data_IF_186966317793
#
_entry.id   IF_186966317793
#
_cell.length_a   1.000
_cell.length_b   1.000
_cell.length_c   1.000
_cell.angle_alpha   90.00
_cell.angle_beta   90.00
_cell.angle_gamma   90.00
#
_symmetry.space_group_name_H-M   'P 1'
#
loop_
_entity.id
_entity.type
_entity.pdbx_description
1 polymer ?
#
# COMPACT_ATOMS: atom_id res chain seq x y z
N UNK A 1 31.17 -6.25 2.59
CA UNK A 1 31.10 -5.76 4.33
C UNK A 1 29.88 -6.91 3.94
N UNK A 2 29.60 -7.27 5.04
CA UNK A 2 28.49 -8.25 5.15
C UNK A 2 27.09 -7.49 5.88
N UNK A 3 26.30 -6.94 4.97
CA UNK A 3 25.37 -6.37 5.12
C UNK A 3 24.32 -7.36 5.85
N UNK A 4 24.36 -7.22 7.83
CA UNK A 4 23.40 -8.05 8.36
C UNK A 4 22.03 -8.11 8.58
N UNK A 5 20.76 -9.08 8.03
CA UNK A 5 19.75 -9.20 7.88
C UNK A 5 18.97 -9.71 8.83
N UNK A 6 18.17 -9.39 9.93
CA UNK A 6 17.47 -10.13 11.02
C UNK A 6 17.21 -11.69 10.24
N UNK A 7 17.68 -12.56 11.03
CA UNK A 7 16.84 -13.92 10.57
C UNK A 7 15.44 -14.02 10.97
N UNK A 8 14.92 -13.49 11.53
CA UNK A 8 13.29 -13.33 11.90
C UNK A 8 12.87 -13.00 10.66
N UNK A 9 13.35 -12.87 9.67
CA UNK A 9 12.90 -12.12 8.16
C UNK A 9 12.42 -13.84 7.64
N UNK A 10 13.71 -14.80 8.04
CA UNK A 10 12.88 -16.17 7.21
C UNK A 10 11.81 -16.89 7.55
N UNK A 11 10.87 -16.51 8.86
CA UNK A 11 9.59 -16.93 8.99
C UNK A 11 8.84 -16.75 8.20
N UNK A 12 8.64 -15.68 7.80
CA UNK A 12 7.92 -14.87 6.49
C UNK A 12 8.42 -14.89 5.32
N UNK A 13 7.27 -15.53 4.85
CA UNK A 13 7.73 -15.52 3.24
C UNK A 13 6.91 -14.04 2.12
N UNK A 14 7.04 -13.72 0.79
CA UNK A 14 7.03 -12.57 0.55
C UNK A 14 5.62 -12.96 0.36
N UNK A 15 5.01 -13.35 -0.13
CA UNK A 15 3.16 -14.16 0.09
C UNK A 15 2.90 -13.19 1.27
N UNK A 16 3.27 -13.70 2.75
CA UNK A 16 2.75 -13.16 3.60
C UNK A 16 3.14 -11.72 3.94
N UNK A 17 3.55 -11.17 3.55
CA UNK A 17 4.08 -9.29 3.40
C UNK A 17 2.37 -8.43 3.64
N UNK A 18 2.22 -7.88 4.22
CA UNK A 18 0.98 -6.82 3.59
C UNK A 18 1.09 -6.19 2.78
N UNK A 19 0.09 -6.10 1.59
CA UNK A 19 -0.02 -5.53 0.14
C UNK A 19 1.02 -4.07 0.47
N UNK A 20 0.71 -3.03 1.26
CA UNK A 20 2.24 -2.05 1.35
C UNK A 20 2.88 -2.24 0.87
N UNK A 21 3.49 -3.46 1.96
CA UNK A 21 4.89 -3.34 1.90
C UNK A 21 5.53 -4.08 0.47
N UNK A 22 4.30 -4.93 -0.34
CA UNK A 22 4.93 -4.95 -1.30
C UNK A 22 4.81 -3.81 -2.43
N UNK A 23 3.83 -3.21 -2.22
CA UNK A 23 3.85 -1.89 -2.68
C UNK A 23 5.09 -0.74 -3.01
N UNK A 24 5.41 -0.94 -1.88
CA UNK A 24 6.49 -0.02 -1.37
C UNK A 24 7.85 -0.62 -2.31
N UNK A 25 8.15 -2.05 -1.76
CA UNK A 25 9.08 -2.66 -2.29
C UNK A 25 9.00 -2.86 -4.20
N UNK A 26 7.81 -2.55 -4.93
CA UNK A 26 7.51 -1.98 -6.56
C UNK A 26 8.05 -1.01 -6.45
N UNK A 27 7.65 0.50 -5.58
CA UNK A 27 7.67 1.40 -6.28
C UNK A 27 9.48 2.01 -5.94
N UNK A 28 10.14 1.55 -5.51
CA UNK A 28 11.63 1.84 -5.44
C UNK A 28 11.94 0.67 -6.51
N UNK A 29 11.79 -0.63 -6.49
CA UNK A 29 12.51 -1.44 -7.50
C UNK A 29 11.87 -1.30 -9.28
N UNK A 30 10.74 -0.53 -9.49
CA UNK A 30 10.27 0.14 -10.79
C UNK A 30 10.94 1.20 -11.43
N UNK A 31 11.90 1.87 -10.52
CA UNK A 31 12.52 2.69 -11.05
C UNK A 31 13.87 1.95 -11.54
N UNK A 32 14.06 2.58 -12.89
CA UNK A 32 15.26 2.16 -13.44
C UNK A 32 16.07 2.41 -13.28
N UNK A 33 17.46 1.66 -13.16
CA UNK A 33 18.86 1.55 -12.40
C UNK A 33 19.69 1.42 -14.11
N UNK A 34 20.19 2.54 -14.24
CA UNK A 34 21.35 2.30 -15.92
C UNK A 34 22.43 1.61 -15.32
N UNK A 35 22.88 1.84 -14.27
CA UNK A 35 24.51 1.22 -13.25
C UNK A 35 23.87 -0.13 -13.23
N UNK A 36 24.95 -0.90 -13.68
CA UNK A 36 24.69 -2.24 -12.72
C UNK A 36 25.42 -2.97 -11.65
N UNK A 37 25.20 -3.60 -10.93
CA UNK A 37 25.55 -4.12 -9.88
C UNK A 37 27.00 -5.07 -10.06
N UNK A 38 27.90 -4.94 -8.75
CA UNK A 38 28.97 -5.83 -8.98
C UNK A 38 28.88 -7.06 -9.81
N UNK A 39 28.25 -7.54 -9.46
CA UNK A 39 27.57 -8.76 -9.93
C UNK A 39 27.65 -8.80 -11.63
N UNK A 40 27.31 -7.93 -12.00
CA UNK A 40 26.54 -7.08 -13.91
C UNK A 40 25.29 -7.47 -14.23
N UNK A 41 24.94 -7.87 -12.72
CA UNK A 41 23.29 -7.46 -12.63
C UNK A 41 22.53 -5.57 -12.75
N UNK A 42 21.22 -5.86 -12.69
CA UNK A 42 20.70 -4.76 -13.09
C UNK A 42 20.07 -4.19 -11.98
N UNK A 43 20.37 -3.26 -11.03
CA UNK A 43 20.17 -2.77 -9.96
C UNK A 43 18.75 -2.48 -9.61
N UNK A 44 17.65 -3.27 -10.28
CA UNK A 44 16.18 -2.81 -10.40
C UNK A 44 15.52 -4.59 -9.89
N UNK A 45 14.28 -4.38 -10.86
CA UNK A 45 13.35 -5.42 -10.85
C UNK A 45 13.98 -6.86 -11.36
N UNK A 46 14.27 -6.01 -12.74
CA UNK A 46 15.04 -7.43 -13.52
C UNK A 46 16.58 -7.88 -13.11
N UNK A 47 16.92 -7.30 -11.96
CA UNK A 47 18.48 -8.00 -11.33
C UNK A 47 17.61 -9.21 -10.64
N UNK A 48 16.81 -8.77 -10.10
CA UNK A 48 16.08 -9.87 -9.10
C UNK A 48 15.65 -11.29 -9.71
N UNK A 49 14.78 -10.77 -11.00
CA UNK A 49 14.25 -11.78 -11.86
C UNK A 49 15.58 -12.52 -12.83
N UNK A 50 16.43 -12.13 -12.62
CA UNK A 50 17.80 -12.70 -13.44
C UNK A 50 18.54 -14.11 -12.60
N UNK A 51 18.40 -13.45 -10.98
CA UNK A 51 19.12 -13.94 -10.29
C UNK A 51 17.86 -15.30 -9.98
N UNK A 52 16.55 -14.87 -9.90
CA UNK A 52 15.77 -16.36 -9.61
C UNK A 52 15.46 -16.97 -11.55
N UNK A 53 16.38 -17.00 -12.19
CA UNK A 53 16.68 -17.80 -13.25
C UNK A 53 14.96 -17.65 -14.40
N UNK A 54 14.58 -15.98 -14.25
CA UNK A 54 14.03 -16.10 -15.72
C UNK A 54 14.85 -15.74 -16.71
N UNK A 55 14.10 -16.27 -17.64
CA UNK A 55 14.62 -16.22 -19.34
C UNK A 55 13.83 -14.80 -19.35
N UNK A 56 14.87 -14.63 -20.38
CA UNK A 56 14.71 -13.24 -21.13
C UNK A 56 13.40 -12.75 -21.76
N UNK A 57 12.55 -13.68 -22.20
CA UNK A 57 11.49 -13.81 -22.66
C UNK A 57 10.11 -13.15 -22.13
N UNK A 58 10.38 -13.66 -20.47
CA UNK A 58 9.60 -13.58 -18.95
C UNK A 58 9.95 -12.05 -18.62
N UNK A 59 11.26 -11.87 -18.85
CA UNK A 59 11.60 -10.53 -18.14
C UNK A 59 10.84 -9.09 -19.25
N UNK A 60 10.77 -9.53 -20.63
CA UNK A 60 10.08 -8.64 -21.56
C UNK A 60 9.07 -8.64 -21.58
N UNK A 61 8.35 -9.81 -20.90
CA UNK A 61 6.73 -9.71 -20.57
C UNK A 61 6.50 -9.17 -19.99
N UNK A 62 7.29 -8.92 -18.54
CA UNK A 62 7.40 -8.31 -17.60
C UNK A 62 7.45 -6.91 -17.60
N UNK A 63 8.00 -6.20 -18.47
CA UNK A 63 8.41 -4.65 -18.62
C UNK A 63 7.20 -4.13 -19.30
N UNK A 64 6.26 -4.90 -20.09
CA UNK A 64 4.98 -4.96 -20.88
C UNK A 64 3.76 -4.20 -19.67
N UNK A 65 4.08 -4.53 -18.30
CA UNK A 65 3.19 -4.53 -17.28
C UNK A 65 2.88 -3.18 -16.54
N UNK A 66 1.48 -3.00 -16.43
CA UNK A 66 1.64 -1.55 -15.38
C UNK A 66 2.67 -1.76 -14.22
N UNK A 67 2.86 -2.43 -13.28
CA UNK A 67 3.72 -2.57 -12.42
C UNK A 67 4.29 -4.13 -12.34
N UNK A 68 5.77 -4.06 -12.93
CA UNK A 68 6.48 -5.22 -13.30
C UNK A 68 6.70 -5.60 -12.26
N UNK A 69 7.63 -5.27 -11.08
CA UNK A 69 7.87 -5.61 -9.91
C UNK A 69 7.02 -6.22 -9.11
N UNK A 70 5.77 -5.91 -9.05
CA UNK A 70 4.73 -6.02 -8.56
C UNK A 70 3.71 -7.33 -9.07
N UNK A 71 3.89 -7.63 -10.34
CA UNK A 71 3.81 -8.54 -10.80
C UNK A 71 4.62 -10.01 -10.72
N UNK A 72 6.51 -9.51 -10.69
CA UNK A 72 7.28 -10.21 -10.43
C UNK A 72 7.34 -10.82 -8.74
N UNK A 73 6.82 -10.39 -7.82
CA UNK A 73 6.21 -10.67 -6.41
C UNK A 73 5.25 -11.64 -6.65
N UNK A 74 4.31 -11.54 -7.51
CA UNK A 74 3.21 -12.42 -7.14
C UNK A 74 3.62 -13.56 -7.95
N UNK A 75 4.39 -14.16 -8.72
CA UNK A 75 5.03 -15.44 -9.26
C UNK A 75 4.75 -16.26 -8.31
N UNK A 76 4.65 -17.41 -8.68
CA UNK A 76 4.44 -18.55 -7.26
C UNK A 76 5.95 -18.74 -6.68
N UNK A 77 7.19 -18.70 -7.73
CA UNK A 77 8.51 -19.05 -7.19
C UNK A 77 8.83 -17.75 -6.14
N UNK A 78 9.01 -16.62 -6.40
CA UNK A 78 8.78 -15.23 -5.68
C UNK A 78 8.14 -15.26 -4.87
N UNK A 79 7.08 -15.53 -4.37
CA UNK A 79 6.01 -15.43 -3.46
C UNK A 79 5.93 -16.34 -2.61
N UNK A 80 6.71 -17.48 -2.55
CA UNK A 80 6.84 -18.58 -1.71
C UNK A 80 8.51 -18.28 -0.86
N UNK A 81 9.41 -17.37 -1.14
CA UNK A 81 10.33 -17.33 -1.22
C UNK A 81 10.06 -16.30 0.02
N UNK A 82 10.90 -16.37 1.08
CA UNK A 82 11.34 -16.04 2.39
C UNK A 82 11.84 -14.58 2.06
N UNK A 83 11.68 -13.45 2.87
CA UNK A 83 11.81 -12.00 2.94
C UNK A 83 13.22 -12.13 3.37
N UNK A 84 13.80 -12.90 4.22
CA UNK A 84 15.15 -12.84 4.05
C UNK A 84 15.85 -13.19 2.97
N UNK A 85 15.22 -14.55 2.05
CA UNK A 85 16.18 -14.63 0.82
C UNK A 85 15.90 -13.65 0.05
N UNK A 86 15.03 -12.84 -0.19
CA UNK A 86 14.51 -11.48 -1.06
C UNK A 86 15.22 -10.38 -0.81
N UNK A 87 15.86 -10.48 0.50
CA UNK A 87 16.62 -9.20 0.91
C UNK A 87 18.03 -9.31 0.57
N UNK A 88 18.45 -10.55 0.79
CA UNK A 88 20.01 -11.35 -0.19
C UNK A 88 19.84 -11.21 -1.34
N UNK A 89 19.18 -11.49 -2.21
CA UNK A 89 18.67 -11.16 -4.00
C UNK A 89 19.26 -9.40 -3.89
N UNK A 90 18.72 -8.45 -2.92
CA UNK A 90 18.52 -6.56 -3.04
C UNK A 90 20.05 -6.81 -2.59
N UNK A 91 20.56 -6.97 -1.42
CA UNK A 91 22.14 -7.17 -0.96
C UNK A 91 23.17 -7.53 -2.75
N UNK A 92 22.74 -8.28 -3.22
CA UNK A 92 23.69 -8.89 -4.30
C UNK A 92 23.36 -8.22 -5.53
N UNK A 93 22.48 -7.27 -5.84
CA UNK A 93 22.58 -6.19 -6.49
C UNK A 93 22.74 -4.60 -6.19
N UNK A 94 23.48 -4.60 -4.60
CA UNK A 94 23.68 -3.63 -3.88
C UNK A 94 22.50 -2.61 -3.81
N UNK A 95 21.28 -2.87 -3.66
CA UNK A 95 20.41 -2.27 -3.09
C UNK A 95 19.81 -2.05 -1.52
N UNK A 96 21.10 -1.44 -1.36
CA UNK A 96 20.61 -1.21 0.59
C UNK A 96 19.97 -0.13 0.70
N UNK A 97 19.88 1.28 0.04
CA UNK A 97 18.52 2.08 0.64
C UNK A 97 17.23 1.20 0.68
N UNK A 98 17.28 0.62 -0.21
CA UNK A 98 15.72 -0.22 0.21
C UNK A 98 16.00 -1.39 1.34
N UNK A 99 16.91 -1.67 1.90
CA UNK A 99 16.88 -2.74 3.10
C UNK A 99 16.88 -1.69 3.74
N UNK A 100 17.51 -0.23 4.55
CA UNK A 100 17.24 0.19 5.33
C UNK A 100 16.09 1.13 5.51
N UNK A 101 15.66 1.31 4.55
CA UNK A 101 14.02 1.61 4.78
C UNK A 101 12.95 0.54 4.55
N UNK A 102 13.26 -0.73 4.61
CA UNK A 102 12.05 -1.83 4.95
C UNK A 102 12.09 -2.61 5.89
N UNK A 103 13.43 -2.89 6.16
CA UNK A 103 13.61 -3.81 7.31
C UNK A 103 13.20 -3.42 8.67
N UNK A 104 13.33 -2.06 9.10
CA UNK A 104 12.74 -1.49 10.11
C UNK A 104 10.91 -1.70 10.22
N UNK A 105 10.54 -1.20 9.27
CA UNK A 105 9.09 -1.11 9.28
C UNK A 105 8.72 -2.53 9.09
N UNK A 106 8.97 -3.83 8.54
CA UNK A 106 8.73 -5.04 8.32
C UNK A 106 8.81 -5.76 9.65
N UNK A 107 10.04 -5.70 10.24
CA UNK A 107 10.09 -6.41 11.35
C UNK A 107 9.18 -5.73 12.24
N UNK A 108 8.89 -4.42 12.71
CA UNK A 108 7.84 -3.56 13.82
C UNK A 108 6.06 -4.56 12.94
N UNK A 109 5.88 -4.96 11.66
CA UNK A 109 4.83 -5.67 11.76
C UNK A 109 5.03 -7.11 11.69
N UNK A 110 6.21 -7.57 11.98
CA UNK A 110 6.30 -8.87 12.55
C UNK A 110 5.96 -8.57 14.23
N UNK A 111 6.51 -7.55 14.64
CA UNK A 111 6.05 -7.61 16.44
C UNK A 111 4.82 -7.58 16.70
N UNK A 112 3.74 -6.36 15.69
CA UNK A 112 2.76 -6.22 16.16
C UNK A 112 1.42 -7.50 15.81
N UNK A 113 2.01 -8.28 14.54
CA UNK A 113 1.61 -9.70 14.51
C UNK A 113 1.81 -10.57 15.37
N UNK A 114 2.89 -10.80 16.16
CA UNK A 114 3.54 -11.62 17.49
C UNK A 114 2.43 -11.07 18.63
N UNK A 115 2.74 -9.80 18.76
CA UNK A 115 1.60 -9.24 19.83
C UNK A 115 0.25 -9.68 19.72
N UNK A 116 -0.25 -9.61 18.62
CA UNK A 116 -2.03 -10.06 18.19
C UNK A 116 -2.02 -11.52 18.71
N UNK A 117 -1.17 -12.75 18.18
CA UNK A 117 -1.39 -13.50 18.69
C UNK A 117 -1.16 -14.17 20.19
N UNK A 118 -0.07 -13.14 20.50
CA UNK A 118 -0.17 -13.45 22.39
C UNK A 118 -1.19 -12.68 22.77
N UNK A 119 -1.71 -11.57 22.47
CA UNK A 119 -2.77 -11.00 23.11
C UNK A 119 -5.00 -11.38 22.80
N UNK A 120 -4.50 -12.43 22.02
CA UNK A 120 -5.69 -13.12 22.11
C UNK A 120 -6.19 -13.58 23.55
N UNK A 121 -4.69 -14.50 24.47
CA UNK A 121 -5.36 -15.01 25.66
C UNK A 121 -5.14 -13.99 26.35
N UNK A 122 -4.75 -12.52 26.45
CA UNK A 122 -4.97 -11.28 27.63
C UNK A 122 -5.49 -10.32 26.80
N UNK A 123 -6.60 -10.00 27.13
CA UNK A 123 -7.37 -8.44 26.95
C UNK A 123 -6.42 -7.54 28.15
N UNK A 124 -5.77 -6.58 27.41
CA UNK A 124 -5.31 -5.57 28.06
C UNK A 124 -4.46 -4.51 27.38
N UNK A 125 -5.65 -3.09 27.01
CA UNK A 125 -4.94 -2.02 26.35
C UNK A 125 -3.15 -1.23 27.32
N UNK A 126 -2.72 -0.72 26.29
CA UNK A 126 -2.01 -0.28 26.35
C UNK A 126 -1.50 0.76 24.92
N UNK A 127 -1.16 2.11 24.97
CA UNK A 127 -1.20 3.03 23.97
C UNK A 127 -0.39 2.88 23.45
N UNK A 128 0.38 3.17 21.60
CA UNK A 128 1.52 3.00 21.28
C UNK A 128 1.59 3.86 20.21
N UNK A 129 1.70 4.99 19.51
CA UNK A 129 2.30 5.43 18.77
C UNK A 129 3.17 4.80 17.57
N UNK A 130 2.71 4.07 16.54
CA UNK A 130 3.29 3.91 15.39
C UNK A 130 2.16 3.33 14.64
N UNK A 131 2.60 4.07 13.75
CA UNK A 131 1.42 4.33 12.31
C UNK A 131 2.05 3.24 11.89
N UNK A 132 1.59 2.16 11.74
CA UNK A 132 1.80 1.07 10.32
C UNK A 132 0.39 1.79 9.65
N UNK A 133 1.16 2.64 8.58
CA UNK A 133 0.47 3.45 7.72
C UNK A 133 -0.43 2.12 6.47
N UNK A 134 -2.06 2.07 6.79
CA UNK A 134 -2.92 1.39 5.97
C UNK A 134 -2.65 1.96 4.66
N UNK A 135 -2.98 1.39 3.60
CA UNK A 135 -3.19 1.72 2.42
C UNK A 135 -4.21 1.70 1.72
N UNK A 136 -5.37 2.68 0.98
CA UNK A 136 -6.47 2.30 0.65
C UNK A 136 -6.07 2.57 -0.80
N UNK A 137 -7.14 1.94 -1.68
CA UNK A 137 -7.62 2.45 -3.13
C UNK A 137 -8.18 3.34 -3.17
N UNK A 138 -8.75 3.74 -2.41
CA UNK A 138 -9.61 5.00 -2.52
C UNK A 138 -10.13 5.26 -0.91
N UNK A 139 -10.48 6.61 -0.47
CA UNK A 139 -11.31 7.21 0.40
C UNK A 139 -12.76 7.63 -0.17
N UNK A 140 -13.42 7.28 0.68
CA UNK A 140 -15.23 7.49 0.47
C UNK A 140 -15.69 8.76 0.94
N UNK A 141 -15.98 9.93 0.05
CA UNK A 141 -16.35 11.31 0.39
C UNK A 141 -17.85 11.22 0.17
N UNK A 142 -18.86 11.19 1.01
CA UNK A 142 -20.24 11.04 1.58
C UNK A 142 -20.51 12.13 2.35
N UNK A 143 -21.50 12.54 2.22
CA UNK A 143 -22.84 13.14 3.40
C UNK A 143 -23.11 12.25 4.43
N UNK A 144 -22.88 12.93 5.78
CA UNK A 144 -23.81 11.64 6.73
C UNK A 144 -25.08 11.10 6.72
N UNK A 145 -26.02 11.64 5.41
CA UNK A 145 -27.30 11.61 5.40
C UNK A 145 -27.32 10.77 3.89
N UNK A 146 -26.14 10.07 3.74
CA UNK A 146 -25.85 8.91 2.57
C UNK A 146 -25.39 7.99 3.04
N UNK A 147 -24.78 7.35 4.26
CA UNK A 147 -24.23 6.57 5.18
C UNK A 147 -24.05 5.18 4.65
N UNK A 148 -25.68 4.98 4.69
CA UNK A 148 -26.72 3.54 4.11
C UNK A 148 -26.46 3.38 3.12
N UNK A 149 -26.00 4.11 1.81
CA UNK A 149 -25.66 3.69 0.56
C UNK A 149 -24.11 3.86 0.89
N UNK A 150 -23.50 4.24 0.98
CA UNK A 150 -22.12 3.99 1.23
C UNK A 150 -21.80 2.72 1.53
N UNK A 151 -22.18 2.17 2.73
CA UNK A 151 -22.23 0.47 3.47
C UNK A 151 -22.58 -0.08 2.55
N UNK A 152 -23.58 -0.12 1.83
CA UNK A 152 -23.97 -1.10 0.78
C UNK A 152 -22.98 -1.14 -0.29
N UNK A 153 -22.15 0.03 -0.58
CA UNK A 153 -21.66 0.22 -1.74
C UNK A 153 -19.90 -0.62 -1.23
N UNK A 154 -19.50 -0.18 -0.20
CA UNK A 154 -18.28 -1.00 0.58
C UNK A 154 -18.46 -2.40 0.98
N UNK A 155 -19.88 -2.73 1.24
CA UNK A 155 -19.35 -4.23 1.57
C UNK A 155 -19.71 -4.79 0.24
N UNK A 156 -20.28 -4.63 -0.99
CA UNK A 156 -19.95 -4.72 -2.29
C UNK A 156 -18.51 -4.90 -2.72
N UNK A 157 -17.99 -3.75 -3.01
CA UNK A 157 -16.64 -3.47 -3.51
C UNK A 157 -15.19 -4.18 -2.47
N UNK A 158 -15.88 -4.06 -1.50
CA UNK A 158 -14.68 -4.84 -0.61
C UNK A 158 -14.88 -6.58 -0.26
N UNK A 159 -15.26 -6.89 -0.88
CA UNK A 159 -15.96 -8.55 -1.41
C UNK A 159 -14.43 -8.92 -1.83
N UNK A 160 -14.24 -10.11 -1.62
CA UNK A 160 -12.78 -10.91 -2.26
C UNK A 160 -13.09 -11.06 -3.73
N UNK A 161 -14.46 -11.21 -3.98
CA UNK A 161 -14.26 -11.09 -6.01
C UNK A 161 -14.06 -9.75 -6.52
N UNK A 162 -14.30 -8.24 -6.10
CA UNK A 162 -13.97 -7.01 -6.17
C UNK A 162 -12.76 -6.73 -5.71
N UNK A 163 -12.09 -6.85 -4.13
CA UNK A 163 -11.01 -6.64 -3.62
C UNK A 163 -10.65 -5.55 -3.29
N UNK A 164 -11.39 -4.61 -3.40
CA UNK A 164 -11.18 -3.17 -3.12
C UNK A 164 -10.96 -2.84 -1.57
N UNK A 165 -9.70 -1.97 -0.99
CA UNK A 165 -9.54 -1.50 0.30
C UNK A 165 -10.25 -0.05 0.60
N UNK A 166 -11.20 0.24 0.90
CA UNK A 166 -11.87 1.09 1.13
C UNK A 166 -11.54 2.01 2.74
N UNK A 167 -10.99 3.54 2.59
CA UNK A 167 -11.44 4.23 4.16
C UNK A 167 -12.70 4.71 4.10
N UNK A 168 -13.09 4.56 4.85
CA UNK A 168 -14.77 5.08 5.66
C UNK A 168 -14.74 5.88 7.11
N UNK A 169 -14.92 6.91 6.76
CA UNK A 169 -14.46 7.69 8.10
C UNK A 169 -15.36 7.19 9.04
N UNK A 170 -16.55 6.53 9.11
CA UNK A 170 -17.66 5.96 10.25
C UNK A 170 -16.44 5.10 10.64
N UNK A 171 -15.65 4.47 10.32
CA UNK A 171 -15.35 2.73 10.57
C UNK A 171 -14.20 2.91 10.69
N UNK A 172 -13.00 3.74 10.08
CA UNK A 172 -11.68 3.70 9.72
C UNK A 172 -11.04 4.62 10.84
N UNK A 173 -11.85 5.78 11.07
CA UNK A 173 -10.68 7.03 11.65
C UNK A 173 -11.07 6.75 13.27
N UNK A 174 -10.12 6.55 13.81
CA UNK A 174 -9.62 6.65 15.27
C UNK A 174 -10.28 7.85 16.03
N UNK A 175 -11.35 7.92 17.48
CA UNK A 175 -11.30 8.72 18.29
C UNK A 175 -10.43 9.36 18.48
N UNK A 176 -9.99 10.58 18.10
CA UNK A 176 -9.09 11.40 19.09
C UNK A 176 -8.12 12.32 18.08
N UNK A 177 -7.89 12.29 17.12
CA UNK A 177 -7.06 13.19 16.41
C UNK A 177 -8.12 14.43 15.86
N UNK A 178 -7.34 15.90 15.15
CA UNK A 178 -7.44 17.40 14.75
C UNK A 178 -8.15 16.80 13.93
N UNK A 179 -9.54 16.66 12.95
CA UNK A 179 -10.33 15.77 11.96
C UNK A 179 -9.78 16.42 11.16
N UNK A 180 -9.36 17.83 10.51
CA UNK A 180 -9.35 18.20 9.21
C UNK A 180 -7.52 17.94 8.63
N UNK A 181 -6.70 18.07 9.45
CA UNK A 181 -5.60 17.60 8.98
C UNK A 181 -4.70 16.44 8.82
N UNK A 182 -5.57 15.79 9.63
CA UNK A 182 -5.58 13.87 9.79
C UNK A 182 -6.04 13.70 8.15
N UNK A 183 -7.19 14.51 7.95
CA UNK A 183 -8.07 13.78 6.55
C UNK A 183 -7.06 14.15 5.40
N UNK A 184 -6.17 15.29 5.12
CA UNK A 184 -5.51 15.88 4.34
C UNK A 184 -4.46 14.81 3.84
N UNK A 185 -3.46 14.71 4.96
CA UNK A 185 -2.63 13.76 5.29
C UNK A 185 -2.80 11.99 4.55
N UNK A 186 -3.91 11.66 5.00
CA UNK A 186 -4.76 10.60 4.92
C UNK A 186 -4.90 10.34 3.29
N UNK A 187 -5.87 11.38 2.65
CA UNK A 187 -6.10 11.51 1.19
C UNK A 187 -4.95 11.54 0.55
N UNK A 188 -3.71 12.31 1.14
CA UNK A 188 -2.20 12.47 0.28
C UNK A 188 -1.85 11.67 0.03
N UNK A 189 -1.33 10.73 1.36
CA UNK A 189 -0.09 9.72 1.63
C UNK A 189 -0.79 8.35 1.60
N UNK A 190 -2.38 8.21 2.09
CA UNK A 190 -2.52 7.07 2.21
C UNK A 190 -3.47 6.25 1.36
N UNK A 191 -4.62 7.42 0.47
CA UNK A 191 -4.95 7.26 -1.02
C UNK A 191 -4.69 7.12 -1.96
N UNK A 192 -5.19 6.30 -3.12
CA UNK A 192 -4.94 6.55 -4.50
C UNK A 192 -5.90 7.22 -5.43
N UNK A 193 -6.91 7.10 -4.79
CA UNK A 193 -8.18 7.79 -5.50
C UNK A 193 -8.96 8.33 -4.35
N UNK A 194 -9.81 8.93 -4.77
CA UNK A 194 -11.32 9.39 -3.88
C UNK A 194 -12.81 9.43 -4.85
N UNK A 195 -12.97 8.81 -3.96
CA UNK A 195 -14.92 8.00 -4.85
C UNK A 195 -15.63 9.07 -3.81
N UNK A 196 -16.46 10.15 -4.58
CA UNK A 196 -17.13 11.42 -4.43
C UNK A 196 -18.83 10.79 -4.28
N UNK A 197 -19.54 10.54 -3.44
CA UNK A 197 -20.95 10.23 -3.06
C UNK A 197 -21.76 11.83 -3.44
N UNK A 198 -22.43 11.83 -4.88
CA UNK A 198 -22.48 13.07 -5.30
C UNK A 198 -23.97 13.41 -4.66
N UNK A 199 -25.01 14.06 -3.91
CA UNK A 199 -26.13 14.35 -3.48
C UNK A 199 -26.35 15.55 -3.26
N UNK A 200 -27.72 16.00 -2.87
CA UNK A 200 -27.81 17.17 -2.51
C UNK A 200 -27.36 17.56 -1.29
N UNK A 201 -27.26 16.56 -0.43
CA UNK A 201 -26.70 17.14 0.87
C UNK A 201 -25.10 17.12 1.22
N UNK A 202 -24.46 16.02 -0.29
CA UNK A 202 -23.09 16.35 -0.19
C UNK A 202 -22.66 17.74 -0.64
N UNK A 203 -23.16 18.47 -1.70
CA UNK A 203 -23.60 20.12 -1.56
C UNK A 203 -23.49 20.39 -0.34
N UNK A 204 -24.14 20.29 0.35
CA UNK A 204 -24.40 21.40 1.86
C UNK A 204 -23.35 21.38 2.63
N UNK A 205 -22.89 19.87 2.69
CA UNK A 205 -21.67 19.43 3.56
C UNK A 205 -20.65 20.30 3.73
N UNK A 206 -20.23 20.98 4.47
CA UNK A 206 -18.64 21.88 4.59
C UNK A 206 -17.70 20.39 4.68
N UNK A 207 -17.37 19.60 5.40
CA UNK A 207 -16.31 18.81 4.99
C UNK A 207 -16.38 18.32 3.64
N UNK A 208 -17.34 17.82 3.04
CA UNK A 208 -17.54 16.96 2.04
C UNK A 208 -16.52 18.18 0.72
N UNK A 209 -17.04 19.50 0.91
CA UNK A 209 -16.36 20.45 0.01
C UNK A 209 -14.92 20.67 0.22
N UNK A 210 -14.82 20.80 1.43
CA UNK A 210 -13.33 20.86 1.60
C UNK A 210 -12.16 19.51 1.24
N UNK A 211 -12.80 18.40 1.86
CA UNK A 211 -11.94 17.09 1.23
C UNK A 211 -11.90 16.98 -0.16
N UNK A 212 -12.99 17.52 -0.84
CA UNK A 212 -13.32 16.75 -2.53
C UNK A 212 -12.26 18.04 -3.15
N UNK A 213 -12.67 20.03 -2.56
CA UNK A 213 -11.31 20.74 -3.10
C UNK A 213 -10.08 20.30 -2.82
N UNK A 214 -9.87 19.71 -1.61
CA UNK A 214 -8.52 19.30 -1.47
C UNK A 214 -7.30 18.33 -2.35
N UNK A 215 -9.04 17.69 -2.69
CA UNK A 215 -8.13 16.35 -3.38
C UNK A 215 -7.97 16.79 -4.80
N UNK A 216 -8.94 17.54 -5.19
CA UNK A 216 -9.02 18.03 -6.45
C UNK A 216 -7.62 19.02 -7.06
N UNK A 217 -6.96 19.89 -6.10
CA UNK A 217 -5.53 20.15 -5.60
C UNK A 217 -4.72 19.87 -5.88
N UNK A 218 -4.85 17.99 -5.01
CA UNK A 218 -3.85 17.08 -5.39
C UNK A 218 -3.66 16.51 -7.08
N UNK A 219 -5.06 16.27 -7.51
CA UNK A 219 -5.44 15.61 -8.82
C UNK A 219 -4.60 16.97 -9.54
N UNK A 220 -4.58 17.90 -9.34
CA UNK A 220 -4.15 19.01 -10.82
C UNK A 220 -2.89 19.10 -10.34
N UNK A 221 -2.06 19.14 -9.14
CA UNK A 221 -0.17 19.28 -8.76
C UNK A 221 0.16 17.53 -9.32
N UNK A 222 -0.23 16.23 -8.99
CA UNK A 222 0.05 15.28 -9.61
C UNK A 222 -0.34 14.87 -10.89
N UNK A 223 -0.58 16.11 -12.09
CA UNK A 223 -1.55 15.39 -13.04
C UNK A 223 -1.78 14.34 -13.23
N UNK A 224 -2.76 13.97 -12.55
CA UNK A 224 -3.43 12.46 -12.35
C UNK A 224 -4.92 12.71 -12.09
N UNK A 225 -5.96 11.90 -12.63
CA UNK A 225 -7.31 11.15 -12.16
C UNK A 225 -7.57 10.87 -11.13
N UNK A 226 -7.85 11.95 -10.07
CA UNK A 226 -8.04 11.42 -8.46
C UNK A 226 -9.40 10.92 -8.09
N UNK A 227 -10.06 11.66 -8.70
CA UNK A 227 -11.57 11.62 -8.54
C UNK A 227 -12.49 10.47 -9.38
N UNK A 228 -13.46 10.54 -8.50
CA UNK A 228 -14.58 9.41 -9.24
C UNK A 228 -15.84 9.82 -8.68
N UNK A 229 -16.40 10.46 -9.39
CA UNK A 229 -17.81 10.89 -9.01
C UNK A 229 -18.83 9.37 -8.73
N UNK A 230 -19.55 9.02 -8.14
CA UNK A 230 -20.77 8.20 -8.26
C UNK A 230 -21.94 9.46 -8.17
N UNK A 231 -23.11 9.22 -8.59
CA UNK A 231 -24.39 10.09 -8.70
C UNK A 231 -25.34 9.34 -7.82
N UNK A 232 -25.71 9.77 -6.87
CA UNK A 232 -26.40 9.04 -6.17
C UNK A 232 -27.81 9.45 -6.19
N UNK A 233 -28.26 10.40 -5.90
CA UNK A 233 -29.38 11.44 -5.69
C UNK A 233 -29.30 12.15 -6.96
N UNK A 234 -30.49 12.76 -7.65
CA UNK A 234 -30.40 13.85 -8.56
C UNK A 234 -30.08 15.37 -8.19
N UNK A 235 -29.16 15.94 -8.67
CA UNK A 235 -28.88 17.13 -7.57
C UNK A 235 -29.60 18.17 -8.06
#
# INVERSE_FOLDING_TARGET
MAYEIDKRLTELTVRDLPLNRRQQLSSYLNVEQILMSDCGLARDYRGIAQQLNLSYSEITQLEKLFDPCGSLLSYQQVAKLSVFDLFELLISIGRFDILDDMIPVILDDVIIRINRDHNQSEQKLVPIQHESTIWYDAYVCYADSDLDFVRSLTEYLETPAVGFRLFVRDRDLMVGNWVYETFARLIETQCRRMIIILSPDFFKSHDCKFQSMFAAGLAIEKCQRILIPIIYKRL
#
